data_IF_883120752743
#
_entry.id   IF_883120752743
#
_cell.length_a   1.000
_cell.length_b   1.000
_cell.length_c   1.000
_cell.angle_alpha   90.00
_cell.angle_beta   90.00
_cell.angle_gamma   90.00
#
_symmetry.space_group_name_H-M   'P 1'
#
loop_
_entity.id
_entity.type
_entity.pdbx_description
1 polymer ?
#
# COMPACT_ATOMS: atom_id res chain seq x y z
N UNK A 1 18.25 -12.50 -28.76
CA UNK A 1 16.44 -11.93 -28.46
C UNK A 1 15.95 -11.07 -27.33
N UNK A 2 15.92 -10.07 -27.67
CA UNK A 2 15.76 -8.95 -26.96
C UNK A 2 14.26 -8.41 -26.45
N UNK A 3 13.62 -8.54 -25.27
CA UNK A 3 12.41 -8.13 -25.14
C UNK A 3 12.25 -6.88 -24.47
N UNK A 4 12.15 -5.83 -24.82
CA UNK A 4 12.45 -4.34 -24.10
C UNK A 4 10.88 -4.23 -23.51
N UNK A 5 10.75 -4.15 -22.17
CA UNK A 5 9.41 -4.04 -21.43
C UNK A 5 9.55 -2.54 -21.27
N UNK A 6 8.40 -2.13 -22.50
CA UNK A 6 8.31 -0.49 -22.33
C UNK A 6 7.88 0.07 -20.96
N UNK A 7 8.43 0.87 -19.91
CA UNK A 7 7.97 1.26 -19.02
C UNK A 7 6.27 2.13 -19.41
N UNK A 8 5.28 1.76 -19.03
CA UNK A 8 4.12 2.94 -18.90
C UNK A 8 4.31 3.54 -18.32
N UNK A 9 4.60 5.22 -18.57
CA UNK A 9 4.68 6.49 -18.17
C UNK A 9 2.76 6.20 -17.61
N UNK A 10 2.61 6.63 -16.40
CA UNK A 10 2.03 7.30 -15.39
C UNK A 10 1.76 8.59 -16.22
N UNK A 11 0.36 8.63 -17.27
CA UNK A 11 -0.39 9.79 -17.19
C UNK A 11 -1.07 10.51 -15.94
N UNK A 12 -0.49 11.56 -15.99
CA UNK A 12 -0.98 12.83 -15.12
C UNK A 12 -2.40 12.96 -15.21
N UNK A 13 -3.84 12.25 -14.47
CA UNK A 13 -5.06 12.34 -14.51
C UNK A 13 -5.32 13.94 -14.01
N UNK A 14 -4.83 15.20 -15.41
CA UNK A 14 -5.31 16.09 -14.60
C UNK A 14 -6.92 16.13 -14.84
N UNK A 15 -7.70 17.35 -13.42
CA UNK A 15 -8.98 17.41 -13.97
C UNK A 15 -9.83 17.31 -15.23
N UNK A 16 -10.53 16.24 -15.13
CA UNK A 16 -11.78 15.95 -16.02
C UNK A 16 -12.76 17.21 -16.07
N UNK A 17 -11.88 17.98 -16.86
CA UNK A 17 -12.86 18.74 -17.60
C UNK A 17 -13.55 18.01 -18.93
N UNK A 18 -14.69 17.22 -19.35
CA UNK A 18 -15.61 17.26 -20.14
C UNK A 18 -15.18 18.09 -21.71
N UNK A 19 -14.93 17.46 -22.30
CA UNK A 19 -14.43 18.14 -23.70
C UNK A 19 -15.84 19.04 -24.48
N UNK A 20 -16.22 19.35 -23.58
CA UNK A 20 -17.63 20.27 -23.91
C UNK A 20 -16.79 21.25 -25.55
N UNK A 21 -17.77 20.77 -26.51
CA UNK A 21 -17.91 21.77 -27.85
C UNK A 21 -18.00 23.29 -27.25
N UNK A 22 -17.56 24.10 -27.62
CA UNK A 22 -17.99 25.27 -27.44
C UNK A 22 -19.20 25.94 -27.52
N UNK A 23 -19.76 26.33 -27.38
CA UNK A 23 -21.42 26.60 -27.23
C UNK A 23 -21.96 27.70 -28.69
N UNK A 24 -20.51 28.28 -28.94
CA UNK A 24 -20.54 29.11 -30.26
C UNK A 24 -20.38 28.00 -31.81
N UNK A 25 -20.82 26.99 -31.51
CA UNK A 25 -20.71 25.80 -32.50
C UNK A 25 -21.29 25.00 -32.67
N UNK A 26 -22.49 24.66 -31.38
CA UNK A 26 -23.22 23.90 -31.83
C UNK A 26 -24.77 24.75 -31.65
N UNK A 27 -24.54 25.91 -31.40
CA UNK A 27 -25.87 27.02 -31.31
C UNK A 27 -26.04 27.13 -32.98
N UNK A 28 -25.23 27.86 -33.59
CA UNK A 28 -25.23 27.77 -35.16
C UNK A 28 -25.21 26.96 -36.39
N UNK A 29 -24.52 25.70 -35.28
CA UNK A 29 -25.12 24.36 -36.33
C UNK A 29 -26.29 24.08 -36.35
N UNK A 30 -27.22 23.19 -34.65
CA UNK A 30 -28.37 23.86 -34.56
C UNK A 30 -29.43 24.13 -35.32
N UNK A 31 -29.08 25.56 -35.76
CA UNK A 31 -29.67 26.82 -36.06
C UNK A 31 -29.41 26.67 -38.08
N UNK A 32 -28.21 26.06 -38.36
CA UNK A 32 -28.32 25.67 -39.52
C UNK A 32 -29.06 24.38 -39.71
N UNK A 33 -29.06 23.61 -39.04
CA UNK A 33 -29.47 21.94 -39.05
C UNK A 33 -31.60 22.58 -39.18
N UNK A 34 -31.95 23.33 -38.06
CA UNK A 34 -32.93 23.69 -38.33
C UNK A 34 -33.36 24.30 -39.50
N UNK A 35 -32.67 25.35 -40.34
CA UNK A 35 -32.65 25.65 -41.32
C UNK A 35 -32.75 24.96 -42.41
N UNK A 36 -31.88 23.78 -42.70
CA UNK A 36 -32.05 22.94 -43.24
C UNK A 36 -32.99 22.11 -43.82
N UNK A 37 -33.75 21.71 -42.43
CA UNK A 37 -34.87 21.40 -42.75
C UNK A 37 -36.11 21.98 -42.71
N UNK A 38 -36.30 23.48 -42.72
CA UNK A 38 -37.37 24.23 -43.05
C UNK A 38 -37.21 24.21 -44.52
N UNK A 39 -36.08 24.46 -45.35
CA UNK A 39 -36.01 25.04 -46.66
C UNK A 39 -36.23 23.20 -47.49
N UNK A 40 -35.96 21.95 -46.82
CA UNK A 40 -36.26 21.19 -47.39
C UNK A 40 -38.02 20.80 -47.44
N UNK A 41 -38.50 20.92 -46.35
CA UNK A 41 -39.84 20.87 -46.29
C UNK A 41 -40.72 21.92 -46.93
N UNK A 42 -40.33 23.10 -47.16
CA UNK A 42 -40.51 23.72 -48.58
C UNK A 42 -40.27 23.61 -49.65
N UNK A 43 -39.10 23.03 -49.85
CA UNK A 43 -39.16 22.79 -51.43
C UNK A 43 -40.12 21.21 -51.63
N UNK A 44 -40.08 20.39 -50.71
CA UNK A 44 -40.79 19.17 -51.23
C UNK A 44 -42.57 19.67 -50.86
N UNK A 45 -42.60 20.87 -50.03
CA UNK A 45 -44.00 20.98 -50.23
C UNK A 45 -44.57 22.24 -51.47
N UNK A 46 -43.38 22.86 -52.04
CA UNK A 46 -43.40 23.46 -53.41
C UNK A 46 -43.56 22.43 -54.87
N UNK A 47 -42.66 21.59 -54.47
CA UNK A 47 -42.74 20.67 -55.73
C UNK A 47 -43.84 19.66 -55.75
N UNK A 48 -44.37 19.35 -54.36
CA UNK A 48 -46.14 18.51 -54.59
C UNK A 48 -46.69 19.78 -54.57
N UNK A 49 -47.24 20.46 -54.53
CA UNK A 49 -48.17 21.51 -55.07
C UNK A 49 -48.27 21.97 -56.26
N UNK A 50 -46.97 22.13 -56.75
CA UNK A 50 -46.41 22.82 -58.20
C UNK A 50 -46.92 21.04 -59.38
N UNK A 51 -46.44 20.42 -58.72
CA UNK A 51 -47.36 18.90 -59.57
C UNK A 51 -48.45 18.66 -59.62
N UNK A 52 -49.26 19.30 -58.30
CA UNK A 52 -50.81 19.17 -57.88
C UNK A 52 -51.51 20.49 -58.90
N UNK A 53 -50.47 21.82 -59.40
CA UNK A 53 -50.84 22.92 -60.01
C UNK A 53 -50.79 22.76 -61.69
N UNK A 54 -50.26 21.60 -62.38
CA UNK A 54 -49.79 21.13 -63.50
C UNK A 54 -51.68 20.37 -64.37
N UNK A 55 -52.30 20.60 -63.55
CA UNK A 55 -53.73 20.13 -64.32
C UNK A 55 -54.71 20.88 -63.22
N UNK A 56 -55.68 21.81 -64.07
CA UNK A 56 -56.58 22.27 -63.86
C UNK A 56 -56.75 23.50 -63.05
N UNK A 57 -57.85 24.71 -63.28
CA UNK A 57 -58.00 25.91 -61.98
C UNK A 57 -59.20 25.75 -60.96
N UNK A 58 -58.82 26.50 -59.63
CA UNK A 58 -57.73 27.31 -59.33
C UNK A 58 -57.46 26.53 -57.65
N UNK A 59 -56.29 26.53 -57.43
CA UNK A 59 -56.44 25.55 -56.35
C UNK A 59 -57.02 26.75 -54.65
N UNK A 60 -57.64 25.71 -54.29
CA UNK A 60 -58.34 26.21 -52.91
C UNK A 60 -57.84 27.06 -51.80
N UNK A 61 -58.35 27.86 -51.51
CA UNK A 61 -56.74 28.78 -50.86
C UNK A 61 -56.87 27.92 -50.01
N UNK A 62 -55.14 28.12 -49.43
CA UNK A 62 -54.65 27.34 -48.15
C UNK A 62 -55.09 28.11 -47.29
N UNK A 63 -55.93 27.00 -46.15
CA UNK A 63 -56.45 27.32 -45.27
C UNK A 63 -55.37 27.91 -44.27
N UNK A 64 -55.72 29.05 -44.14
CA UNK A 64 -54.75 30.10 -43.18
C UNK A 64 -54.47 28.81 -41.59
N UNK A 65 -55.68 28.28 -41.34
CA UNK A 65 -55.25 26.99 -40.18
C UNK A 65 -54.11 25.94 -40.30
N UNK A 66 -54.05 25.82 -41.31
CA UNK A 66 -53.08 24.68 -41.34
C UNK A 66 -51.67 25.07 -41.87
N UNK A 67 -51.42 26.46 -42.43
CA UNK A 67 -50.06 26.95 -42.32
C UNK A 67 -49.87 27.82 -40.44
N UNK A 68 -50.87 28.01 -40.01
CA UNK A 68 -50.77 27.36 -38.45
C UNK A 68 -50.39 26.74 -37.69
N UNK A 69 -51.30 25.72 -38.08
CA UNK A 69 -50.87 24.24 -37.48
C UNK A 69 -49.55 24.06 -37.68
N UNK A 70 -48.91 23.81 -39.19
CA UNK A 70 -48.06 23.64 -39.28
C UNK A 70 -46.44 24.52 -38.57
N UNK A 71 -46.88 25.45 -38.52
CA UNK A 71 -45.83 26.61 -37.69
C UNK A 71 -46.12 26.54 -36.70
N UNK A 72 -46.93 26.52 -35.61
CA UNK A 72 -46.73 25.46 -34.44
C UNK A 72 -46.24 24.43 -34.12
N UNK A 73 -46.28 23.28 -34.77
CA UNK A 73 -45.97 22.00 -34.77
C UNK A 73 -44.26 21.84 -34.46
N UNK A 74 -43.93 23.21 -35.54
CA UNK A 74 -42.33 22.71 -35.86
C UNK A 74 -41.89 23.93 -34.68
N UNK A 75 -42.46 24.87 -34.42
CA UNK A 75 -41.84 25.70 -33.04
C UNK A 75 -41.91 24.68 -31.87
N UNK A 76 -42.96 23.94 -31.70
CA UNK A 76 -43.12 23.02 -30.74
C UNK A 76 -41.83 22.11 -30.37
N UNK A 77 -41.57 21.07 -31.58
CA UNK A 77 -40.43 20.25 -31.90
C UNK A 77 -38.71 21.25 -32.09
N UNK A 78 -38.92 22.21 -31.75
CA UNK A 78 -37.64 23.18 -32.05
C UNK A 78 -37.60 23.18 -30.39
N UNK A 79 -38.60 23.90 -29.36
CA UNK A 79 -38.46 24.07 -28.13
C UNK A 79 -38.42 23.23 -27.37
N UNK A 80 -38.69 21.56 -27.84
CA UNK A 80 -38.95 20.86 -27.34
C UNK A 80 -36.94 19.96 -27.06
N UNK A 81 -36.72 20.25 -28.43
CA UNK A 81 -34.48 20.04 -28.77
C UNK A 81 -34.20 20.93 -28.06
N UNK A 82 -34.52 22.31 -27.92
CA UNK A 82 -33.71 22.86 -26.96
C UNK A 82 -33.71 23.11 -25.32
N UNK A 83 -35.03 22.30 -25.04
CA UNK A 83 -35.46 21.84 -23.66
C UNK A 83 -34.50 21.01 -23.42
N UNK A 84 -34.40 19.93 -23.97
CA UNK A 84 -33.91 18.19 -23.70
C UNK A 84 -32.24 18.99 -23.80
N UNK A 85 -31.80 19.45 -24.77
CA UNK A 85 -30.23 20.10 -24.61
C UNK A 85 -30.12 20.88 -23.42
N UNK A 86 -30.77 21.51 -22.83
CA UNK A 86 -30.74 22.24 -21.68
C UNK A 86 -30.90 21.23 -20.30
N UNK A 87 -31.92 20.39 -20.25
CA UNK A 87 -31.76 19.55 -19.30
C UNK A 87 -30.46 18.57 -19.36
N UNK A 88 -30.12 17.77 -20.19
CA UNK A 88 -28.86 17.12 -20.80
C UNK A 88 -27.49 18.05 -19.68
N UNK A 89 -27.23 19.19 -20.07
CA UNK A 89 -26.40 20.38 -19.70
C UNK A 89 -26.26 20.55 -18.25
N UNK A 90 -27.57 20.58 -18.03
CA UNK A 90 -28.13 21.07 -16.36
C UNK A 90 -27.73 19.99 -15.88
N UNK A 91 -28.02 18.86 -16.08
CA UNK A 91 -27.53 16.82 -15.51
C UNK A 91 -26.02 16.99 -15.63
N UNK A 92 -25.43 17.30 -16.53
CA UNK A 92 -23.91 17.28 -16.49
C UNK A 92 -23.49 17.95 -15.53
N UNK A 93 -23.98 19.72 -15.47
CA UNK A 93 -23.45 20.16 -14.37
C UNK A 93 -23.66 19.94 -12.93
N UNK A 94 -25.15 19.69 -12.65
CA UNK A 94 -25.34 19.10 -11.41
C UNK A 94 -24.36 17.74 -10.66
N UNK A 95 -24.37 16.71 -11.83
CA UNK A 95 -23.61 15.45 -11.20
C UNK A 95 -21.89 15.99 -11.20
N UNK A 96 -21.28 16.79 -11.80
CA UNK A 96 -19.89 17.72 -11.67
C UNK A 96 -20.37 18.40 -9.78
N UNK A 97 -21.08 19.39 -9.63
CA UNK A 97 -21.50 19.95 -8.55
C UNK A 97 -21.76 18.76 -7.48
N UNK A 98 -22.33 17.74 -7.30
CA UNK A 98 -22.52 16.54 -6.63
C UNK A 98 -21.37 16.19 -6.04
N UNK A 99 -20.59 15.85 -6.89
CA UNK A 99 -19.24 15.28 -7.00
C UNK A 99 -18.49 16.24 -6.36
N UNK A 100 -18.14 17.48 -6.12
CA UNK A 100 -17.27 18.35 -5.40
C UNK A 100 -18.21 18.34 -3.98
N UNK A 101 -19.24 18.35 -3.74
CA UNK A 101 -19.89 18.81 -2.69
C UNK A 101 -19.90 17.30 -2.00
N UNK A 102 -19.36 16.33 -2.15
CA UNK A 102 -19.45 15.28 -1.58
C UNK A 102 -17.82 15.25 -1.01
N UNK A 103 -16.80 15.12 -2.25
CA UNK A 103 -15.31 15.93 -1.69
C UNK A 103 -14.89 16.80 -0.60
N UNK A 104 -16.01 17.91 -1.03
CA UNK A 104 -16.01 18.92 -0.01
C UNK A 104 -16.24 18.35 1.44
N UNK A 105 -17.42 18.00 1.61
CA UNK A 105 -17.65 16.92 2.98
C UNK A 105 -17.02 16.01 3.38
N UNK A 106 -16.32 15.55 3.18
CA UNK A 106 -14.96 14.23 3.11
C UNK A 106 -13.66 15.47 3.50
N UNK A 107 -13.74 16.09 2.51
CA UNK A 107 -12.78 17.00 3.24
C UNK A 107 -12.61 18.03 4.60
N UNK A 108 -14.00 18.30 4.87
CA UNK A 108 -14.24 18.79 6.22
C UNK A 108 -14.30 17.83 7.57
N UNK A 109 -14.92 16.57 7.15
CA UNK A 109 -14.81 15.83 7.57
C UNK A 109 -13.03 15.20 8.57
N UNK A 110 -12.12 15.43 7.50
CA UNK A 110 -10.82 15.05 7.69
C UNK A 110 -10.27 16.21 8.42
N UNK A 111 -10.48 17.30 7.80
CA UNK A 111 -9.58 18.67 8.61
C UNK A 111 -10.88 17.99 10.40
N UNK A 112 -11.81 17.82 10.46
CA UNK A 112 -12.19 17.76 12.04
C UNK A 112 -11.67 16.62 12.99
N UNK A 113 -11.28 15.41 12.03
CA UNK A 113 -10.65 14.27 12.43
C UNK A 113 -9.25 14.38 12.94
N UNK A 114 -8.50 14.89 11.95
CA UNK A 114 -6.75 15.56 12.36
C UNK A 114 -6.95 16.46 13.37
N UNK A 115 -7.73 17.32 13.49
CA UNK A 115 -7.87 18.29 14.72
C UNK A 115 -8.10 17.18 15.84
N UNK A 116 -9.02 16.56 15.93
CA UNK A 116 -9.48 15.73 17.16
C UNK A 116 -8.14 15.19 17.30
N UNK A 117 -7.50 14.08 16.52
CA UNK A 117 -6.41 13.31 16.79
C UNK A 117 -5.30 14.41 17.32
N UNK A 118 -5.38 15.36 16.78
CA UNK A 118 -4.15 16.27 17.68
C UNK A 118 -4.65 17.10 19.12
N UNK A 119 -5.65 16.79 19.64
CA UNK A 119 -6.13 17.37 20.47
C UNK A 119 -5.33 17.05 22.06
N UNK A 120 -4.97 17.87 22.75
CA UNK A 120 -4.75 17.58 24.35
C UNK A 120 -5.09 16.35 25.16
N UNK A 121 -6.36 16.37 25.08
CA UNK A 121 -7.13 15.09 25.98
C UNK A 121 -7.08 14.31 24.92
N UNK A 122 -6.77 12.58 25.74
CA UNK A 122 -6.60 11.13 25.17
C UNK A 122 -7.77 10.97 24.54
N UNK A 123 -9.03 10.89 25.04
CA UNK A 123 -10.20 10.99 24.64
C UNK A 123 -10.62 11.45 23.49
N UNK A 124 -10.44 12.56 23.53
CA UNK A 124 -10.79 13.22 22.34
C UNK A 124 -9.49 13.07 20.95
N UNK A 125 -8.30 12.45 21.04
CA UNK A 125 -7.33 12.01 20.06
C UNK A 125 -8.10 10.10 19.95
N UNK A 126 -8.80 9.62 20.65
CA UNK A 126 -9.24 7.98 20.48
C UNK A 126 -10.22 8.42 19.33
N UNK A 127 -11.19 9.69 19.80
CA UNK A 127 -12.04 10.07 18.87
C UNK A 127 -11.65 10.28 17.40
N UNK A 128 -10.63 11.03 17.15
CA UNK A 128 -9.90 11.22 16.02
C UNK A 128 -9.40 10.06 15.12
N UNK A 129 -8.83 9.24 15.87
CA UNK A 129 -8.08 7.83 15.49
C UNK A 129 -9.49 6.94 14.97
N UNK A 130 -10.69 6.74 16.01
CA UNK A 130 -11.95 6.26 14.83
C UNK A 130 -12.77 7.00 13.67
N UNK A 131 -12.35 8.20 13.94
CA UNK A 131 -13.13 9.04 13.06
C UNK A 131 -12.01 9.07 11.20
N UNK A 132 -10.74 9.01 11.41
CA UNK A 132 -9.98 9.12 10.66
C UNK A 132 -10.08 8.20 9.76
N UNK A 133 -10.07 6.71 10.63
CA UNK A 133 -10.19 4.89 10.26
C UNK A 133 -11.92 5.43 9.03
N UNK A 134 -13.06 5.47 9.54
CA UNK A 134 -14.20 5.69 9.57
C UNK A 134 -14.03 6.78 8.04
N UNK A 135 -13.22 7.45 7.84
CA UNK A 135 -13.38 8.14 6.57
C UNK A 135 -12.46 7.88 5.75
N UNK A 136 -11.32 6.95 6.07
CA UNK A 136 -10.52 6.20 5.55
C UNK A 136 -11.30 5.45 4.42
N UNK A 137 -12.37 4.62 5.26
CA UNK A 137 -13.37 3.49 4.64
C UNK A 137 -14.36 4.22 3.50
N UNK A 138 -14.59 5.18 3.97
CA UNK A 138 -15.55 6.17 3.22
C UNK A 138 -14.92 6.77 2.19
N UNK A 139 -13.81 7.14 2.29
CA UNK A 139 -12.92 8.00 0.86
C UNK A 139 -12.20 7.27 0.51
N UNK A 140 -12.41 6.54 -0.45
CA UNK A 140 -11.50 5.22 -1.35
C UNK A 140 -10.25 5.83 -2.18
N UNK A 141 -10.48 7.14 -2.19
CA UNK A 141 -9.19 7.64 -3.65
C UNK A 141 -8.05 8.39 -2.32
N UNK A 142 -8.84 8.56 -1.25
CA UNK A 142 -8.02 9.39 -0.31
C UNK A 142 -7.13 8.35 0.99
N UNK A 143 -8.22 7.68 0.95
CA UNK A 143 -7.63 6.38 1.92
C UNK A 143 -6.32 6.25 2.50
N UNK A 144 -5.40 6.42 1.88
CA UNK A 144 -3.82 6.87 1.51
C UNK A 144 -3.38 7.67 2.71
N UNK A 145 -4.04 8.62 2.42
CA UNK A 145 -4.14 10.26 3.30
C UNK A 145 -4.25 9.92 4.64
N UNK A 146 -5.81 9.27 5.05
CA UNK A 146 -5.58 8.96 6.44
C UNK A 146 -5.25 8.07 6.44
N UNK A 147 -4.52 6.95 6.07
CA UNK A 147 -3.29 6.59 6.45
C UNK A 147 -2.15 6.50 7.16
N UNK A 148 -1.52 7.44 5.97
CA UNK A 148 -0.54 7.88 6.70
C UNK A 148 -0.62 9.01 7.67
N UNK A 149 -1.77 9.57 7.92
CA UNK A 149 -1.91 10.90 8.89
C UNK A 149 -1.98 10.05 10.34
N UNK A 150 -2.68 8.35 10.50
CA UNK A 150 -2.79 7.77 11.29
C UNK A 150 -0.85 7.34 11.94
N UNK A 151 -0.25 6.92 11.06
CA UNK A 151 1.27 6.51 11.05
C UNK A 151 1.97 7.87 11.25
N UNK A 152 1.70 9.19 10.72
CA UNK A 152 2.63 9.76 11.20
C UNK A 152 2.56 10.42 12.61
N UNK A 153 1.03 10.06 13.32
CA UNK A 153 0.86 10.23 14.83
C UNK A 153 1.88 9.22 15.75
N UNK A 154 1.93 8.16 15.03
CA UNK A 154 2.72 7.02 15.13
C UNK A 154 4.46 7.60 15.51
N UNK A 155 4.77 8.25 14.57
CA UNK A 155 6.35 8.90 14.38
C UNK A 155 6.33 9.61 15.27
N UNK A 156 5.28 10.51 15.77
CA UNK A 156 5.55 11.53 17.03
C UNK A 156 6.61 11.40 18.07
N UNK A 157 7.22 11.84 18.66
CA UNK A 157 7.81 11.60 19.63
C UNK A 157 6.71 11.00 21.23
N UNK A 158 7.39 10.10 21.58
CA UNK A 158 6.54 9.08 22.33
C UNK A 158 7.72 8.80 23.36
N UNK A 159 7.01 8.95 24.79
CA UNK A 159 7.98 8.60 26.03
C UNK A 159 6.99 7.45 26.58
N UNK A 160 7.45 6.08 27.20
CA UNK A 160 7.02 5.08 27.56
C UNK A 160 6.99 5.13 28.77
N UNK A 161 8.01 5.38 29.41
CA UNK A 161 8.40 5.72 30.86
C UNK A 161 7.48 6.06 31.46
N UNK A 162 6.63 5.90 32.33
CA UNK A 162 5.88 6.54 33.92
C UNK A 162 6.83 7.95 34.43
N UNK A 163 7.76 7.76 34.46
CA UNK A 163 8.76 8.64 35.55
C UNK A 163 9.05 9.87 34.66
N UNK A 164 9.26 9.31 33.77
CA UNK A 164 9.96 10.74 32.41
C UNK A 164 9.19 12.13 32.12
N UNK A 165 10.05 13.24 32.03
CA UNK A 165 9.52 14.32 32.13
C UNK A 165 8.61 14.69 31.03
N UNK A 166 8.58 13.82 29.95
CA UNK A 166 7.84 13.91 28.49
C UNK A 166 6.56 12.64 28.98
N UNK A 167 6.46 12.03 29.42
CA UNK A 167 5.09 10.92 29.67
C UNK A 167 3.68 11.92 29.20
N UNK A 168 3.12 11.76 28.82
CA UNK A 168 1.98 11.61 28.45
C UNK A 168 0.90 10.85 28.95
N UNK A 169 0.01 10.92 29.44
CA UNK A 169 -1.13 10.36 30.41
C UNK A 169 -2.01 10.02 28.60
N UNK A 170 -2.37 8.77 29.10
CA UNK A 170 -3.31 8.06 27.76
C UNK A 170 -2.73 8.19 26.05
N UNK A 171 -1.37 8.00 26.49
CA UNK A 171 -0.81 8.25 24.58
C UNK A 171 -0.77 6.74 24.13
N UNK A 172 -0.10 5.97 25.86
CA UNK A 172 -0.16 4.44 24.90
C UNK A 172 -1.15 4.18 24.39
N UNK A 173 -2.33 4.51 25.04
CA UNK A 173 -3.93 3.70 24.44
C UNK A 173 -4.09 4.48 23.32
N UNK A 174 -3.71 5.82 23.14
CA UNK A 174 -3.98 5.68 21.59
C UNK A 174 -3.52 5.71 20.35
N UNK A 175 -2.00 5.08 20.94
CA UNK A 175 -1.17 4.35 19.89
C UNK A 175 -1.60 3.02 19.92
N UNK A 176 -1.80 2.31 20.68
CA UNK A 176 -2.59 1.33 20.43
C UNK A 176 -3.49 1.21 19.44
N UNK A 177 -4.76 1.90 20.28
CA UNK A 177 -5.60 2.51 18.93
C UNK A 177 -5.36 2.42 17.72
N UNK A 178 -4.67 3.13 17.00
CA UNK A 178 -4.36 3.25 15.70
C UNK A 178 -3.53 2.17 15.38
N UNK A 179 -2.95 1.40 16.42
CA UNK A 179 -2.48 -0.02 15.98
C UNK A 179 -3.33 -0.73 15.61
N UNK A 180 -4.39 -0.90 16.76
CA UNK A 180 -5.47 -1.62 16.50
C UNK A 180 -6.70 -1.47 14.94
N UNK A 181 -6.56 -0.51 14.95
CA UNK A 181 -7.14 -0.25 13.93
C UNK A 181 -6.53 -0.75 12.40
N UNK A 182 -5.07 -0.37 12.34
CA UNK A 182 -4.80 -0.79 11.59
C UNK A 182 -4.76 -2.52 10.99
N UNK A 183 -4.15 -3.18 12.35
CA UNK A 183 -4.43 -4.61 12.36
C UNK A 183 -5.64 -5.25 11.50
N UNK A 184 -6.77 -4.65 12.02
CA UNK A 184 -8.02 -4.57 12.32
C UNK A 184 -8.51 -4.44 9.85
N UNK A 185 -8.12 -3.45 9.65
CA UNK A 185 -8.07 -3.63 8.31
C UNK A 185 -7.16 -4.22 7.67
N UNK A 186 -5.95 -5.37 8.18
CA UNK A 186 -5.35 -5.97 7.72
C UNK A 186 -5.71 -7.50 7.38
N UNK A 187 -7.08 -7.48 7.56
CA UNK A 187 -7.25 -9.18 8.55
C UNK A 187 -7.76 -9.50 7.55
N UNK A 188 -8.90 -9.00 6.42
CA UNK A 188 -9.46 -9.09 5.49
C UNK A 188 -9.15 -8.56 4.26
N UNK A 189 -8.06 -9.36 2.83
CA UNK A 189 -7.53 -8.66 1.98
C UNK A 189 -9.01 -8.39 0.94
N UNK A 190 -10.02 -9.22 0.89
CA UNK A 190 -10.99 -9.29 -0.29
C UNK A 190 -12.04 -8.09 0.43
N UNK A 191 -12.07 -7.34 1.56
CA UNK A 191 -12.64 -6.17 2.17
C UNK A 191 -12.85 -5.23 1.41
N UNK A 192 -13.93 -4.06 0.76
CA UNK A 192 -13.86 -2.92 0.55
C UNK A 192 -12.78 -1.99 1.11
N UNK A 193 -13.26 -2.41 2.07
CA UNK A 193 -12.37 -1.32 3.30
C UNK A 193 -10.84 -2.14 3.73
N UNK A 194 -10.23 -2.68 2.76
CA UNK A 194 -9.31 -3.35 3.32
C UNK A 194 -7.55 -2.30 3.07
N UNK A 195 -6.87 -2.56 3.82
CA UNK A 195 -5.99 -1.47 3.51
C UNK A 195 -4.40 -2.66 3.26
N UNK A 196 -4.90 -3.77 3.41
CA UNK A 196 -3.43 -4.62 3.17
C UNK A 196 -2.45 -4.23 1.76
N UNK A 197 -3.11 -3.59 0.96
CA UNK A 197 -2.19 -3.08 -0.36
C UNK A 197 -1.70 -1.42 -0.61
N UNK A 198 -1.72 -1.39 1.06
CA UNK A 198 -1.64 0.39 1.47
C UNK A 198 -0.54 0.42 2.00
N UNK A 199 0.17 1.91 1.91
CA UNK A 199 1.56 1.55 2.54
C UNK A 199 1.56 2.00 3.57
N UNK A 200 3.11 2.20 4.66
CA UNK A 200 2.64 1.91 6.04
C UNK A 200 3.84 2.48 6.79
N UNK A 201 3.85 3.44 6.92
CA UNK A 201 5.10 4.42 7.33
C UNK A 201 5.15 4.70 9.01
N UNK A 202 5.67 3.46 9.13
CA UNK A 202 6.35 4.05 10.90
C UNK A 202 8.03 4.10 10.60
N UNK A 203 8.60 4.80 9.91
CA UNK A 203 10.28 5.41 10.39
C UNK A 203 10.18 6.28 11.58
N UNK A 204 11.13 6.20 12.22
CA UNK A 204 11.26 6.79 13.19
C UNK A 204 10.17 6.36 14.79
N UNK A 205 9.27 5.58 14.59
CA UNK A 205 8.31 5.28 15.53
C UNK A 205 8.89 4.69 16.84
N UNK A 206 8.89 4.94 17.67
CA UNK A 206 8.51 4.33 19.08
C UNK A 206 7.62 3.13 19.46
N UNK A 207 8.34 1.70 19.60
CA UNK A 207 7.05 0.35 19.57
C UNK A 207 7.72 0.21 21.21
N UNK A 208 7.03 0.40 22.22
CA UNK A 208 6.70 -0.50 23.44
C UNK A 208 5.47 -1.84 23.65
N UNK A 209 4.80 -1.85 22.76
CA UNK A 209 3.86 -2.98 22.01
C UNK A 209 3.19 -2.57 20.56
N UNK A 210 2.47 -3.94 20.61
CA UNK A 210 1.48 -3.41 19.54
C UNK A 210 1.07 -4.92 18.67
N UNK A 211 0.04 -5.02 18.42
CA UNK A 211 -0.25 -6.27 17.77
C UNK A 211 -1.04 -6.40 16.50
N UNK A 212 -0.34 -6.58 15.41
CA UNK A 212 -0.14 -7.00 13.88
C UNK A 212 -0.81 -8.68 13.66
N UNK A 213 -0.93 -9.62 14.52
CA UNK A 213 -0.89 -11.15 14.23
C UNK A 213 -2.05 -10.94 13.08
N UNK A 214 -2.01 -11.66 12.71
CA UNK A 214 -2.82 -12.42 11.06
C UNK A 214 -2.53 -11.62 10.26
N UNK A 215 -2.41 -10.70 10.22
CA UNK A 215 -2.50 -9.08 9.32
C UNK A 215 -1.79 -9.66 7.94
N UNK A 216 -2.69 -9.19 6.75
CA UNK A 216 -1.74 -9.13 5.50
C UNK A 216 -1.20 -7.93 4.68
N UNK A 217 -0.06 -7.86 5.01
CA UNK A 217 0.79 -6.98 4.21
C UNK A 217 0.84 -7.15 2.74
N UNK A 218 0.35 -6.39 2.09
CA UNK A 218 0.26 -6.42 0.29
C UNK A 218 0.79 -5.15 -0.24
N UNK A 219 0.94 -3.90 0.69
CA UNK A 219 1.70 -2.88 0.55
C UNK A 219 3.06 -2.86 0.97
N UNK A 220 4.07 -2.40 0.35
CA UNK A 220 5.26 -1.65 1.67
C UNK A 220 4.78 -1.08 2.80
N UNK A 221 5.78 -1.50 3.70
CA UNK A 221 6.13 -1.34 5.07
C UNK A 221 7.21 -0.93 5.60
N UNK A 222 7.58 0.28 6.18
CA UNK A 222 8.86 0.87 6.84
C UNK A 222 8.95 0.96 8.60
N UNK A 223 9.96 0.33 9.08
CA UNK A 223 10.35 0.76 10.09
C UNK A 223 11.13 0.69 10.62
N UNK A 224 11.82 1.92 9.21
CA UNK A 224 13.06 2.32 9.33
C UNK A 224 13.35 3.21 10.45
N UNK A 225 14.95 3.21 11.23
CA UNK A 225 15.09 3.72 12.44
C UNK A 225 14.00 3.38 13.39
N UNK A 226 13.02 2.97 13.59
CA UNK A 226 12.11 2.98 14.82
C UNK A 226 13.50 1.59 15.87
N UNK A 227 12.12 2.70 17.17
CA UNK A 227 12.78 2.14 18.17
C UNK A 227 11.50 0.60 19.08
N UNK A 228 11.99 -0.41 18.60
CA UNK A 228 11.20 -1.66 19.51
C UNK A 228 11.76 -1.70 20.92
N UNK A 229 11.33 -0.60 22.08
CA UNK A 229 11.39 -0.59 23.42
C UNK A 229 11.44 -2.01 23.72
N UNK A 230 10.68 -2.05 25.38
CA UNK A 230 11.35 -3.34 25.78
C UNK A 230 9.94 -4.19 25.86
N UNK A 231 8.75 -3.88 25.26
CA UNK A 231 7.50 -4.42 24.81
C UNK A 231 7.37 -5.57 23.90
N UNK A 232 6.55 -5.85 23.83
CA UNK A 232 6.42 -7.11 22.60
C UNK A 232 5.11 -6.63 21.35
N UNK A 233 6.06 -6.53 20.18
CA UNK A 233 5.29 -6.46 19.10
C UNK A 233 4.70 -7.84 18.03
N UNK A 234 4.01 -7.60 18.21
CA UNK A 234 3.32 -9.14 17.26
C UNK A 234 2.60 -9.03 16.11
N UNK A 235 3.90 -10.08 15.39
CA UNK A 235 3.30 -10.46 13.88
C UNK A 235 3.11 -11.66 13.49
N UNK A 236 2.83 -12.54 14.58
CA UNK A 236 2.14 -13.91 14.68
C UNK A 236 1.61 -14.36 13.69
N UNK A 237 1.67 -15.34 12.09
CA UNK A 237 1.23 -15.55 11.35
C UNK A 237 0.79 -14.80 10.28
N UNK A 238 1.04 -13.48 10.32
CA UNK A 238 1.31 -12.18 9.64
C UNK A 238 2.06 -13.11 8.16
N UNK A 239 1.38 -12.65 6.58
CA UNK A 239 1.80 -12.61 5.62
C UNK A 239 1.85 -11.46 4.80
N UNK A 240 3.37 -11.59 4.71
CA UNK A 240 3.84 -10.80 3.72
C UNK A 240 4.24 -10.52 2.11
N UNK A 241 3.93 -9.87 1.29
CA UNK A 241 3.54 -10.03 -0.02
C UNK A 241 4.34 -8.74 -0.70
N UNK A 242 4.25 -7.84 -0.27
CA UNK A 242 4.34 -6.73 -0.97
C UNK A 242 5.53 -5.58 -1.38
N UNK A 243 6.46 -6.70 -1.47
CA UNK A 243 7.79 -6.24 -1.90
C UNK A 243 8.55 -5.97 -1.11
N UNK A 244 8.66 -4.89 -0.44
CA UNK A 244 9.95 -4.59 0.68
C UNK A 244 8.93 -4.38 2.70
N UNK A 245 10.17 -5.32 2.84
CA UNK A 245 9.85 -4.55 4.45
C UNK A 245 11.28 -4.14 5.31
N UNK A 246 10.94 -2.74 5.48
CA UNK A 246 12.34 -1.98 6.07
C UNK A 246 12.25 -1.75 7.52
N UNK A 247 13.35 -2.54 8.17
CA UNK A 247 14.08 -1.96 9.61
C UNK A 247 15.30 -1.60 9.35
N UNK A 248 15.57 -1.09 8.53
CA UNK A 248 16.90 -0.16 8.52
C UNK A 248 17.49 0.50 9.64
N UNK A 249 18.25 0.03 10.47
CA UNK A 249 18.59 1.12 11.05
C UNK A 249 17.83 1.18 12.62
N UNK A 250 16.95 0.21 12.52
CA UNK A 250 16.28 0.27 13.87
C UNK A 250 16.92 -0.68 15.06
N UNK A 251 16.28 -0.27 16.07
CA UNK A 251 16.54 -0.79 17.15
C UNK A 251 16.09 -1.53 17.87
N UNK A 252 16.47 -3.02 18.49
CA UNK A 252 15.68 -4.11 18.61
C UNK A 252 15.80 -3.86 20.31
N UNK A 253 15.75 -3.39 21.46
CA UNK A 253 15.24 -3.72 23.01
C UNK A 253 14.71 -4.64 23.40
N UNK A 254 12.92 -4.88 22.85
CA UNK A 254 11.79 -5.66 23.37
C UNK A 254 11.69 -6.80 22.32
N UNK A 255 10.79 -7.27 22.11
CA UNK A 255 10.79 -8.59 21.75
C UNK A 255 9.40 -8.42 20.38
N UNK A 256 10.07 -8.80 19.28
CA UNK A 256 9.06 -8.60 17.75
C UNK A 256 9.16 -10.10 17.28
N UNK A 257 7.30 -10.78 17.16
CA UNK A 257 7.51 -11.47 16.73
C UNK A 257 6.41 -12.21 15.45
N UNK A 258 7.99 -12.95 15.11
CA UNK A 258 7.05 -13.68 13.60
C UNK A 258 7.25 -14.94 13.00
N UNK A 259 6.70 -15.75 14.53
CA UNK A 259 6.81 -17.03 14.70
C UNK A 259 5.30 -17.21 13.49
N UNK A 260 5.90 -18.28 12.91
CA UNK A 260 4.67 -18.71 11.58
C UNK A 260 4.36 -17.72 10.67
N UNK A 261 5.02 -16.57 10.71
CA UNK A 261 4.36 -15.82 9.36
C UNK A 261 5.01 -16.21 8.06
N UNK A 262 4.95 -15.73 7.27
CA UNK A 262 4.68 -16.12 5.88
C UNK A 262 5.26 -14.69 5.17
N UNK A 263 6.60 -14.72 4.14
CA UNK A 263 7.43 -14.28 3.53
C UNK A 263 7.61 -14.61 2.08
N UNK A 264 6.94 -13.93 1.34
CA UNK A 264 6.69 -14.33 0.03
C UNK A 264 7.33 -13.07 -0.95
N UNK A 265 8.16 -13.26 -1.50
CA UNK A 265 9.22 -13.00 -2.45
C UNK A 265 9.41 -11.16 -1.64
N UNK A 266 10.08 -10.77 -2.90
CA UNK A 266 10.32 -8.65 -1.72
C UNK A 266 11.52 -9.23 -1.02
N UNK A 267 11.88 -8.13 -0.30
CA UNK A 267 13.45 -7.88 0.22
C UNK A 267 12.63 -7.43 2.11
N UNK A 268 13.14 -8.25 3.34
CA UNK A 268 13.49 -8.19 4.75
C UNK A 268 14.48 -7.43 4.74
N UNK A 269 14.60 -6.37 4.90
CA UNK A 269 15.49 -5.73 5.26
C UNK A 269 16.14 -5.33 6.75
N UNK A 270 17.01 -6.06 7.70
CA UNK A 270 17.48 -5.47 8.81
C UNK A 270 18.79 -4.63 8.50
N UNK A 271 19.16 -4.14 7.55
CA UNK A 271 20.63 -3.89 7.56
C UNK A 271 20.97 -2.65 8.48
N UNK A 272 22.06 -2.04 9.02
CA UNK A 272 22.17 -1.52 10.20
C UNK A 272 21.67 -1.27 11.03
N UNK A 273 20.75 -2.53 11.39
CA UNK A 273 19.89 -2.73 12.82
C UNK A 273 20.68 -3.34 13.63
N UNK A 274 20.31 -2.86 15.10
CA UNK A 274 20.90 -2.76 15.93
C UNK A 274 20.14 -3.74 17.11
N UNK A 275 21.07 -5.57 17.63
CA UNK A 275 19.99 -6.05 18.42
C UNK A 275 20.73 -6.05 19.53
N UNK A 276 19.91 -5.07 20.91
CA UNK A 276 20.96 -5.15 21.96
C UNK A 276 19.66 -5.34 22.85
N UNK A 277 19.73 -6.59 23.44
CA UNK A 277 19.22 -7.09 24.10
C UNK A 277 17.67 -7.73 23.65
N UNK A 278 17.08 -6.91 22.73
CA UNK A 278 15.92 -7.82 22.16
C UNK A 278 15.74 -9.04 21.28
N UNK A 279 14.84 -9.63 21.57
CA UNK A 279 14.79 -10.71 20.59
C UNK A 279 13.90 -10.56 19.57
N UNK A 280 14.42 -11.35 18.19
CA UNK A 280 13.37 -11.49 16.89
C UNK A 280 13.27 -12.26 16.59
N UNK A 281 11.82 -13.29 16.64
CA UNK A 281 11.67 -14.33 16.36
C UNK A 281 10.86 -14.97 15.04
N UNK A 282 11.68 -15.59 14.34
CA UNK A 282 10.91 -16.35 13.18
C UNK A 282 10.88 -17.28 13.37
N UNK A 283 10.69 -18.04 14.12
CA UNK A 283 10.45 -19.40 14.45
C UNK A 283 9.33 -20.18 13.52
N UNK A 284 9.86 -21.18 13.07
CA UNK A 284 8.16 -22.00 12.25
C UNK A 284 8.09 -20.74 10.89
N UNK A 285 8.97 -19.15 10.84
CA UNK A 285 8.36 -18.60 9.33
C UNK A 285 8.80 -19.39 8.47
N UNK A 286 8.17 -18.96 7.09
CA UNK A 286 8.34 -19.32 5.70
C UNK A 286 8.75 -18.10 5.00
N UNK A 287 10.22 -18.08 4.43
CA UNK A 287 10.70 -17.94 3.29
C UNK A 287 10.46 -18.24 2.16
N UNK A 288 9.21 -17.92 1.11
CA UNK A 288 9.99 -18.37 -0.46
C UNK A 288 9.86 -17.32 -1.65
N UNK A 289 11.12 -17.33 -2.15
CA UNK A 289 11.71 -16.41 -2.89
C UNK A 289 12.14 -14.68 -2.54
N UNK A 290 12.13 -15.08 -1.61
CA UNK A 290 12.41 -13.53 -0.47
C UNK A 290 14.22 -13.46 -0.48
N UNK A 291 14.19 -12.24 -0.52
CA UNK A 291 15.75 -11.81 0.12
C UNK A 291 15.79 -11.08 1.48
N UNK A 292 16.10 -11.69 2.62
CA UNK A 292 16.61 -11.21 3.84
C UNK A 292 18.20 -10.79 4.06
N UNK A 293 18.08 -9.39 4.48
CA UNK A 293 19.34 -8.75 4.66
C UNK A 293 19.60 -8.34 6.20
N UNK A 294 20.63 -8.47 6.43
CA UNK A 294 21.84 -8.05 7.94
C UNK A 294 22.68 -7.01 7.83
N UNK A 295 23.26 -6.34 6.65
CA UNK A 295 24.32 -6.01 6.26
C UNK A 295 24.62 -4.71 7.00
N UNK A 296 25.61 -5.04 7.75
CA UNK A 296 26.49 -3.73 8.81
C UNK A 296 25.20 -4.14 9.77
N UNK A 297 24.33 -4.87 10.38
CA UNK A 297 23.81 -5.35 11.05
C UNK A 297 24.77 -5.38 12.74
N UNK A 298 24.51 -4.91 13.77
CA UNK A 298 25.13 -5.35 15.29
C UNK A 298 24.20 -5.96 15.95
N UNK A 299 25.01 -7.29 16.31
CA UNK A 299 24.23 -8.21 17.29
C UNK A 299 24.94 -8.48 18.49
N UNK A 300 24.82 -7.38 19.62
CA UNK A 300 25.36 -7.29 20.90
C UNK A 300 25.63 -8.33 21.27
N UNK A 301 23.67 -8.19 21.26
CA UNK A 301 22.43 -9.12 22.96
C UNK A 301 21.38 -9.38 21.78
N UNK A 302 20.88 -10.60 22.81
CA UNK A 302 19.47 -10.78 22.52
C UNK A 302 19.39 -12.33 21.35
N UNK A 303 18.56 -12.60 20.52
CA UNK A 303 18.41 -13.53 19.84
C UNK A 303 17.97 -13.21 18.65
N UNK A 304 18.08 -13.53 17.66
CA UNK A 304 17.51 -13.78 15.87
C UNK A 304 17.31 -15.50 16.20
N UNK A 305 16.23 -15.72 16.34
CA UNK A 305 15.45 -17.15 16.18
C UNK A 305 14.74 -17.60 15.08
N UNK A 306 16.00 -18.18 14.15
CA UNK A 306 14.94 -18.61 13.08
C UNK A 306 14.60 -20.90 13.37
N UNK A 307 14.71 -20.74 14.35
CA UNK A 307 14.50 -22.55 14.64
C UNK A 307 13.49 -22.65 13.40
N UNK A 308 13.58 -24.19 13.38
CA UNK A 308 12.41 -25.02 12.33
C UNK A 308 11.52 -23.66 11.15
N UNK A 309 12.63 -22.54 10.79
CA UNK A 309 12.03 -21.57 9.95
C UNK A 309 12.43 -22.72 8.64
N UNK A 310 11.74 -21.96 7.49
CA UNK A 310 11.89 -22.94 6.00
C UNK A 310 12.03 -21.58 5.39
N UNK A 311 13.23 -21.68 4.83
CA UNK A 311 14.07 -20.89 3.36
C UNK A 311 13.91 -21.65 2.22
N UNK A 312 13.32 -20.83 0.96
CA UNK A 312 13.13 -21.68 -0.47
C UNK A 312 13.59 -20.67 -0.76
N UNK A 313 14.27 -21.01 -1.98
CA UNK A 313 14.40 -20.08 -3.02
C UNK A 313 14.85 -18.39 -3.19
N UNK A 314 15.50 -18.29 -1.94
CA UNK A 314 15.91 -17.00 -1.93
C UNK A 314 17.21 -16.56 -1.56
N UNK A 315 17.89 -15.28 -0.55
CA UNK A 315 18.99 -15.38 -0.11
C UNK A 315 18.69 -14.60 0.90
N UNK A 316 20.14 -14.85 1.84
CA UNK A 316 20.13 -14.61 3.46
C UNK A 316 21.44 -13.90 3.76
N UNK A 317 21.65 -12.49 3.09
CA UNK A 317 22.66 -12.04 3.83
C UNK A 317 22.98 -11.67 5.49
N UNK A 318 24.21 -11.94 6.04
CA UNK A 318 24.97 -11.29 6.96
C UNK A 318 26.27 -10.67 6.94
N UNK A 319 26.70 -10.29 5.38
CA UNK A 319 28.09 -9.87 5.44
C UNK A 319 28.18 -8.87 6.02
N UNK A 320 29.32 -8.36 6.29
CA UNK A 320 29.62 -7.38 7.30
C UNK A 320 29.23 -7.24 8.55
N UNK A 321 28.65 -8.33 8.65
CA UNK A 321 27.75 -8.18 10.50
C UNK A 321 28.69 -8.23 11.28
N UNK A 322 28.31 -8.21 12.49
CA UNK A 322 28.94 -8.06 13.94
C UNK A 322 27.97 -8.52 14.62
N UNK A 323 28.80 -9.80 15.57
CA UNK A 323 27.94 -10.93 16.33
C UNK A 323 29.00 -10.61 17.50
N UNK A 324 28.61 -9.53 18.28
CA UNK A 324 29.21 -9.81 20.01
C UNK A 324 28.58 -9.41 20.90
N UNK A 325 28.12 -11.03 20.92
CA UNK A 325 27.57 -12.13 22.35
C UNK A 325 25.96 -12.18 21.86
N UNK A 326 25.63 -11.66 21.03
CA UNK A 326 24.10 -12.36 20.85
C UNK A 326 24.53 -13.43 20.24
N UNK A 327 22.98 -14.19 19.59
CA UNK A 327 22.88 -15.70 19.31
C UNK A 327 21.90 -15.44 17.69
N UNK A 328 22.36 -15.86 16.90
CA UNK A 328 21.54 -16.41 15.82
C UNK A 328 21.37 -18.00 15.49
N UNK A 329 20.32 -18.00 15.58
CA UNK A 329 19.78 -19.53 16.02
C UNK A 329 19.29 -19.91 14.37
N UNK A 330 19.28 -21.18 13.97
CA UNK A 330 18.82 -21.79 12.86
C UNK A 330 18.55 -23.24 12.97
N UNK A 331 18.77 -23.55 14.33
CA UNK A 331 18.14 -24.54 14.88
C UNK A 331 17.11 -25.34 14.27
N UNK A 332 17.35 -27.04 13.38
CA UNK A 332 15.95 -27.47 13.08
C UNK A 332 15.33 -26.93 11.51
N UNK A 333 16.22 -25.38 11.44
CA UNK A 333 15.18 -24.96 10.08
C UNK A 333 15.90 -25.67 8.64
N UNK A 334 14.96 -25.54 7.67
CA UNK A 334 15.21 -26.17 6.23
C UNK A 334 15.75 -25.06 5.28
N UNK A 335 16.83 -25.24 4.75
CA UNK A 335 17.46 -24.40 3.35
C UNK A 335 17.44 -25.17 2.10
N UNK A 336 16.20 -24.69 1.22
CA UNK A 336 16.44 -24.95 -0.29
C UNK A 336 17.04 -24.25 -1.31
N UNK A 337 18.01 -24.19 -1.76
CA UNK A 337 18.15 -23.00 -2.90
C UNK A 337 18.44 -21.96 -2.15
N UNK A 338 18.83 -21.74 -1.16
CA UNK A 338 19.50 -20.54 -0.86
C UNK A 338 21.11 -20.13 -1.30
N UNK A 339 21.30 -18.73 -1.08
CA UNK A 339 22.36 -18.02 -1.07
C UNK A 339 22.17 -17.63 0.56
N UNK A 340 23.15 -18.28 0.98
CA UNK A 340 23.66 -17.43 2.34
C UNK A 340 25.00 -16.97 2.40
N UNK A 341 25.22 -15.97 3.14
CA UNK A 341 26.68 -15.33 2.85
C UNK A 341 27.00 -13.97 4.52
N UNK A 342 27.90 -14.69 5.06
CA UNK A 342 28.60 -14.29 6.27
C UNK A 342 30.04 -13.81 5.89
N UNK A 343 30.32 -13.43 4.57
CA UNK A 343 32.20 -12.89 4.40
C UNK A 343 31.90 -11.75 4.61
N UNK A 344 33.01 -11.29 5.31
CA UNK A 344 33.90 -10.32 6.07
C UNK A 344 32.69 -10.17 7.06
N UNK A 345 32.59 -10.88 8.13
CA UNK A 345 31.51 -10.75 8.82
C UNK A 345 32.58 -10.73 10.12
N UNK A 346 32.46 -9.89 11.38
CA UNK A 346 32.82 -9.89 12.68
C UNK A 346 31.92 -11.01 14.02
N UNK A 347 32.93 -12.14 13.73
CA UNK A 347 32.85 -12.81 15.27
C UNK A 347 33.34 -12.59 16.73
N UNK A 348 32.77 -11.74 17.20
CA UNK A 348 33.29 -11.42 18.54
C UNK A 348 32.41 -12.05 19.81
N UNK A 349 32.33 -12.74 20.57
CA UNK A 349 31.56 -13.45 21.52
C UNK A 349 30.63 -14.02 21.32
N UNK A 350 29.67 -13.92 20.17
CA UNK A 350 28.32 -14.35 20.10
C UNK A 350 28.38 -15.79 19.33
N UNK A 351 26.88 -16.21 18.96
CA UNK A 351 26.79 -17.63 18.49
C UNK A 351 26.25 -17.75 17.09
N UNK A 352 26.30 -18.46 16.10
CA UNK A 352 25.42 -18.53 14.86
C UNK A 352 25.26 -20.11 15.18
N UNK A 353 23.97 -20.65 15.34
CA UNK A 353 23.74 -22.35 15.19
C UNK A 353 23.01 -22.62 14.09
N UNK A 354 23.28 -23.79 13.58
CA UNK A 354 23.01 -24.33 12.51
C UNK A 354 22.31 -26.00 13.05
N UNK A 355 21.74 -25.94 14.52
CA UNK A 355 21.72 -27.54 14.93
C UNK A 355 21.03 -28.25 13.86
N UNK A 356 20.84 -29.40 13.79
CA UNK A 356 19.50 -30.32 13.41
C UNK A 356 19.54 -29.29 11.98
N UNK A 357 19.84 -28.46 11.08
CA UNK A 357 19.42 -27.91 9.92
C UNK A 357 19.74 -28.88 8.96
N UNK A 358 18.56 -28.83 7.77
CA UNK A 358 18.89 -29.59 6.73
C UNK A 358 19.41 -28.53 5.31
N UNK A 359 20.69 -28.21 4.65
CA UNK A 359 20.88 -27.57 3.80
C UNK A 359 21.09 -28.00 2.69
N UNK A 360 20.37 -27.99 1.24
CA UNK A 360 20.07 -28.04 0.30
C UNK A 360 19.91 -27.29 -0.72
N UNK A 361 21.00 -28.02 -1.73
CA UNK A 361 21.40 -27.39 -3.32
C UNK A 361 21.44 -25.70 -2.92
N UNK A 362 22.08 -25.00 -2.14
CA UNK A 362 22.72 -23.67 -1.78
C UNK A 362 24.05 -23.46 -1.92
N UNK A 363 24.26 -22.38 -1.55
CA UNK A 363 25.81 -21.87 -1.23
C UNK A 363 25.85 -21.32 0.19
N UNK A 364 26.70 -21.55 1.17
CA UNK A 364 26.60 -20.87 2.40
C UNK A 364 28.56 -20.55 2.65
N UNK A 365 28.74 -19.37 2.65
CA UNK A 365 30.07 -18.70 2.60
C UNK A 365 30.23 -17.68 4.03
N UNK A 366 31.09 -18.26 4.51
CA UNK A 366 32.14 -17.35 5.43
C UNK A 366 33.48 -16.83 5.24
N UNK A 367 33.59 -16.84 4.06
CA UNK A 367 34.96 -16.54 3.31
C UNK A 367 35.40 -15.29 4.21
N UNK A 368 36.93 -14.76 4.09
CA UNK A 368 37.09 -13.49 4.89
C UNK A 368 36.50 -12.66 5.81
N UNK A 369 35.82 -13.58 6.91
CA UNK A 369 35.00 -13.18 7.82
C UNK A 369 36.36 -13.23 8.92
N UNK A 370 36.11 -12.99 10.25
CA UNK A 370 37.18 -12.73 11.48
C UNK A 370 36.30 -13.38 12.80
N UNK A 371 37.46 -13.92 13.19
CA UNK A 371 37.15 -15.24 14.05
C UNK A 371 37.74 -14.33 15.77
N UNK A 372 37.30 -13.87 16.29
CA UNK A 372 37.72 -13.22 17.55
C UNK A 372 37.37 -13.58 19.10
N UNK A 373 36.17 -14.52 18.79
CA UNK A 373 35.68 -15.27 19.96
C UNK A 373 34.72 -15.17 19.23
N UNK A 374 33.49 -16.63 20.05
CA UNK A 374 32.33 -17.14 19.47
C UNK A 374 32.25 -18.55 18.64
N UNK A 375 31.46 -18.78 18.30
CA UNK A 375 31.00 -20.09 17.69
C UNK A 375 30.32 -19.97 16.21
N UNK A 376 30.47 -20.75 15.40
CA UNK A 376 29.44 -21.20 14.65
C UNK A 376 29.80 -22.55 14.29
N UNK A 377 28.26 -23.26 14.82
CA UNK A 377 28.07 -24.56 15.19
C UNK A 377 27.17 -25.37 14.11
N UNK A 378 27.08 -26.49 13.74
CA UNK A 378 27.07 -27.58 12.54
C UNK A 378 26.28 -28.58 13.44
N UNK A 379 26.28 -29.11 14.67
CA UNK A 379 25.97 -30.20 15.13
C UNK A 379 24.78 -30.77 14.39
N UNK A 380 24.83 -32.29 14.01
CA UNK A 380 23.92 -33.05 13.64
C UNK A 380 23.15 -32.21 11.87
N UNK A 381 23.93 -31.54 11.47
CA UNK A 381 23.45 -30.49 10.30
C UNK A 381 23.50 -31.95 9.08
N UNK A 382 22.71 -31.77 8.24
CA UNK A 382 22.98 -32.74 6.94
C UNK A 382 22.94 -31.35 5.70
N UNK A 383 23.65 -32.27 4.37
CA UNK A 383 24.09 -31.12 3.74
C UNK A 383 24.22 -31.98 2.22
N UNK A 384 23.38 -31.85 1.52
CA UNK A 384 22.82 -32.32 0.21
C UNK A 384 23.22 -31.13 -0.86
N UNK A 385 24.20 -31.56 -1.51
CA UNK A 385 24.49 -30.22 -2.72
C UNK A 385 24.55 -29.19 -2.39
N UNK A 386 24.66 -28.79 -0.94
CA UNK A 386 25.29 -27.52 -0.70
C UNK A 386 26.53 -27.19 -0.76
N UNK A 387 27.07 -26.21 -1.48
CA UNK A 387 28.56 -25.75 -1.26
C UNK A 387 28.81 -24.75 -0.06
N UNK A 388 29.27 -24.98 1.41
CA UNK A 388 29.95 -24.11 2.16
C UNK A 388 31.25 -24.33 2.40
N UNK A 389 31.74 -22.21 2.18
CA UNK A 389 32.95 -22.35 2.09
C UNK A 389 32.98 -21.48 3.83
N UNK A 390 34.16 -22.37 4.70
CA UNK A 390 34.03 -22.46 5.58
C UNK A 390 35.00 -21.08 6.04
N UNK A 391 35.46 -20.29 5.45
CA UNK A 391 36.25 -19.30 5.94
C UNK A 391 37.55 -19.62 7.01
N UNK A 392 37.69 -18.80 7.76
CA UNK A 392 38.01 -18.95 8.93
C UNK A 392 38.01 -20.15 9.95
N UNK A 393 36.59 -20.66 9.90
CA UNK A 393 35.70 -21.67 10.62
C UNK A 393 36.53 -23.22 10.43
N UNK A 394 36.45 -23.79 11.69
CA UNK A 394 36.87 -25.54 11.07
C UNK A 394 35.74 -26.43 10.36
N UNK A 395 36.08 -27.20 9.67
CA UNK A 395 34.90 -27.72 8.47
C UNK A 395 34.61 -28.96 9.44
N UNK A 396 33.56 -29.33 9.90
CA UNK A 396 33.28 -30.22 10.97
C UNK A 396 33.11 -31.98 10.73
N UNK A 397 33.11 -32.21 8.97
CA UNK A 397 34.14 -33.06 8.50
C UNK A 397 35.41 -33.69 8.35
N UNK A 398 35.90 -32.91 8.52
CA UNK A 398 37.75 -33.20 8.77
C UNK A 398 38.03 -33.36 9.91
N UNK A 399 37.15 -34.19 11.24
CA UNK A 399 37.58 -34.70 12.03
C UNK A 399 37.74 -36.41 11.72
#
# INVERSE_FOLDING_TARGET
MAISLRRKRDASRGRYTPNLWPVWIVAPVAMMAVGVAAWAIYQYAYDHFAQAAGSQVPAEPVDVNDVIKATVTVLTLVGAVLAGLYAYRKQLLSEGDAHRADASQLADRYTTAAEQLGHDQAAVRLAGVYALARLADDWQEQRQVCIDVLCAYLRMPYESSLDAPGHRVGEREVRFTVINVIRTHLQDRDANTSWCGYRLDFTGAVFDGGNFSGSHFDGPISFSHALFADGTVDFRGATFSGGEIDFSSAKFNGRVWFTNARFIGGIISFNQAEFNGGNVYFAGAHFTGSTLTFLLAKITDGMINFASAELRSGALYFNETTFSGGTVRFDNATFSGIKGDFRVSLFNGGTVSFANTILSAGTLSFANSTHGGGAVRFTDAAYDGTVIDWGPFPNPASN
#
